data_IF_326921371301
#
_entry.id   IF_326921371301
#
_cell.length_a   1.000
_cell.length_b   1.000
_cell.length_c   1.000
_cell.angle_alpha   90.00
_cell.angle_beta   90.00
_cell.angle_gamma   90.00
#
_symmetry.space_group_name_H-M   'P 1'
#
loop_
_entity.id
_entity.type
_entity.pdbx_description
1 polymer ?
#
# COMPACT_ATOMS: atom_id res chain seq x y z
N UNK A 1 -16.59 -3.86 0.30
CA UNK A 1 -17.69 -3.08 -0.35
C UNK A 1 -18.79 -3.63 -0.68
N UNK A 2 -20.04 -3.42 -0.46
CA UNK A 2 -21.54 -3.80 -0.72
C UNK A 2 -22.41 -2.88 -1.19
N UNK A 3 -23.20 -3.60 -2.49
CA UNK A 3 -24.14 -2.74 -3.16
C UNK A 3 -24.95 -1.79 -2.20
N UNK A 4 -25.24 -0.26 -3.33
CA UNK A 4 -26.18 0.06 -2.66
C UNK A 4 -27.03 -0.06 -2.12
N UNK A 5 -28.22 -0.97 -2.95
CA UNK A 5 -29.74 -1.78 -2.61
C UNK A 5 -29.86 -2.59 -1.47
N UNK A 6 -30.28 -1.84 -0.89
CA UNK A 6 -30.78 -2.40 0.79
C UNK A 6 -31.03 -4.30 0.94
N UNK A 7 -31.78 -4.76 0.17
CA UNK A 7 -32.10 -6.24 -0.29
C UNK A 7 -31.04 -7.53 -0.06
N UNK A 8 -30.07 -6.73 -1.51
CA UNK A 8 -28.98 -7.54 -1.84
C UNK A 8 -27.72 -7.26 -0.81
N UNK A 9 -27.69 -6.05 -0.30
CA UNK A 9 -26.59 -5.56 0.90
C UNK A 9 -26.75 -6.18 2.30
N UNK A 10 -28.08 -6.97 2.66
CA UNK A 10 -27.96 -7.72 3.70
C UNK A 10 -27.55 -9.32 3.10
N UNK A 11 -27.93 -9.85 2.38
CA UNK A 11 -27.63 -10.59 1.85
C UNK A 11 -25.98 -10.72 1.87
N UNK A 12 -25.08 -9.51 1.32
CA UNK A 12 -24.43 -9.66 0.98
C UNK A 12 -23.51 -9.64 2.21
N UNK A 13 -23.83 -9.08 3.35
CA UNK A 13 -23.52 -9.19 4.67
C UNK A 13 -23.26 -10.26 5.51
N UNK A 14 -23.98 -11.20 5.05
CA UNK A 14 -24.68 -12.47 6.07
C UNK A 14 -23.58 -13.17 5.14
N UNK A 15 -23.38 -13.72 3.86
CA UNK A 15 -22.37 -14.44 3.17
C UNK A 15 -20.97 -13.38 3.82
N UNK A 16 -20.30 -12.26 3.67
CA UNK A 16 -19.12 -11.93 4.07
C UNK A 16 -19.05 -12.56 5.92
N UNK A 17 -19.86 -12.36 6.62
CA UNK A 17 -20.25 -12.43 7.80
C UNK A 17 -19.46 -14.30 8.30
N UNK A 18 -19.91 -15.27 6.95
CA UNK A 18 -19.43 -16.38 7.02
C UNK A 18 -17.77 -15.93 7.18
N UNK A 19 -17.13 -15.73 5.84
CA UNK A 19 -16.00 -16.08 5.65
C UNK A 19 -14.59 -14.88 6.32
N UNK A 20 -15.12 -13.45 6.96
CA UNK A 20 -14.71 -12.51 7.35
C UNK A 20 -12.98 -12.62 8.41
N UNK A 21 -13.69 -13.73 8.99
CA UNK A 21 -12.29 -14.34 9.92
C UNK A 21 -11.60 -15.37 9.36
N UNK A 22 -11.59 -16.26 7.92
CA UNK A 22 -11.05 -17.69 7.67
C UNK A 22 -9.51 -16.49 7.45
N UNK A 23 -8.50 -17.95 7.53
CA UNK A 23 -7.26 -17.38 7.41
C UNK A 23 -6.75 -17.18 6.09
N UNK A 24 -6.39 -15.98 6.12
CA UNK A 24 -5.82 -15.52 4.51
C UNK A 24 -4.94 -16.44 3.78
N UNK A 25 -5.00 -17.05 2.68
CA UNK A 25 -4.49 -17.87 2.16
C UNK A 25 -3.85 -16.80 0.77
N UNK A 26 -2.66 -16.25 0.67
CA UNK A 26 -1.63 -15.89 -0.02
C UNK A 26 -0.43 -16.62 -1.00
N UNK A 27 -1.22 -17.49 -1.64
CA UNK A 27 -0.74 -18.40 -2.96
C UNK A 27 0.57 -17.83 -3.60
N UNK A 28 0.54 -16.43 -3.63
CA UNK A 28 1.28 -15.52 -5.09
C UNK A 28 1.33 -13.93 -4.05
N UNK A 29 2.88 -13.94 -3.72
CA UNK A 29 2.79 -12.32 -3.34
C UNK A 29 4.82 -12.24 -4.01
N UNK A 30 5.12 -10.47 -3.37
CA UNK A 30 6.36 -10.30 -3.43
C UNK A 30 6.79 -9.54 -2.38
N UNK A 31 6.39 -9.69 -1.37
CA UNK A 31 6.85 -9.33 -0.06
C UNK A 31 8.14 -10.48 0.48
N UNK A 32 9.36 -9.05 1.20
CA UNK A 32 10.77 -9.42 1.37
C UNK A 32 10.97 -10.73 2.63
N UNK A 33 11.14 -12.07 2.19
CA UNK A 33 11.24 -12.87 3.15
C UNK A 33 12.38 -12.42 4.39
N UNK A 34 13.14 -11.18 4.11
CA UNK A 34 13.79 -10.55 5.39
C UNK A 34 13.15 -10.01 6.38
N UNK A 35 11.86 -9.50 6.32
CA UNK A 35 11.11 -9.21 6.90
C UNK A 35 10.88 -9.74 8.33
N UNK A 36 10.43 -10.97 7.58
CA UNK A 36 9.95 -12.32 8.61
C UNK A 36 11.50 -13.03 9.25
N UNK A 37 12.18 -12.78 8.67
CA UNK A 37 13.44 -13.85 9.28
C UNK A 37 13.99 -12.82 10.35
N UNK A 38 14.14 -11.53 10.21
CA UNK A 38 15.02 -10.43 10.56
C UNK A 38 13.99 -9.48 11.92
N UNK A 39 13.01 -9.66 11.58
CA UNK A 39 11.52 -9.18 11.85
C UNK A 39 12.28 -7.53 12.86
N UNK A 40 12.61 -7.14 12.11
CA UNK A 40 13.12 -5.56 12.37
C UNK A 40 11.85 -4.82 12.02
N UNK A 41 11.80 -3.61 12.81
CA UNK A 41 10.75 -2.17 12.53
C UNK A 41 10.75 -2.21 11.43
N UNK A 42 10.10 -1.50 10.39
CA UNK A 42 10.04 -0.43 9.29
C UNK A 42 10.67 0.79 9.65
N UNK A 43 11.12 1.60 8.80
CA UNK A 43 11.79 3.14 8.82
C UNK A 43 11.05 3.75 9.08
N UNK A 44 10.05 4.10 8.12
CA UNK A 44 9.40 5.59 8.06
C UNK A 44 7.57 5.24 6.88
N UNK A 45 6.67 5.84 7.01
CA UNK A 45 5.57 5.97 6.55
C UNK A 45 6.39 5.92 5.16
N UNK A 46 6.87 7.19 4.39
CA UNK A 46 6.92 6.94 3.01
C UNK A 46 7.99 5.67 2.41
N UNK A 47 9.21 4.96 2.96
CA UNK A 47 9.73 3.97 2.87
C UNK A 47 9.16 2.68 2.95
N UNK A 48 7.60 2.51 3.71
CA UNK A 48 6.86 1.29 3.89
C UNK A 48 5.76 0.96 2.88
N UNK A 49 5.03 2.69 2.71
CA UNK A 49 3.24 2.65 1.80
C UNK A 49 3.88 3.64 0.69
N UNK A 50 4.80 4.12 0.06
CA UNK A 50 4.75 4.85 -1.05
C UNK A 50 5.88 4.92 -1.72
N UNK A 51 7.24 4.76 -1.48
CA UNK A 51 8.09 4.46 -2.54
C UNK A 51 8.08 2.69 -3.05
N UNK A 52 7.72 2.32 -2.13
CA UNK A 52 7.42 0.16 -2.80
C UNK A 52 6.44 0.55 -3.33
N UNK A 53 5.54 1.07 -3.30
CA UNK A 53 4.15 1.08 -4.09
C UNK A 53 3.87 1.63 -5.46
N UNK A 54 4.35 1.03 -6.85
CA UNK A 54 3.80 1.60 -8.01
C UNK A 54 2.50 2.06 -8.41
N UNK A 55 1.73 1.86 -7.35
CA UNK A 55 0.41 2.11 -7.73
C UNK A 55 0.18 3.81 -7.62
N UNK A 56 0.87 3.69 -6.17
CA UNK A 56 0.78 5.59 -5.34
C UNK A 56 1.75 6.37 -6.50
N UNK A 57 2.69 6.40 -6.73
CA UNK A 57 3.45 7.44 -7.77
C UNK A 57 3.45 7.22 -8.62
N UNK A 58 2.85 6.48 -9.45
CA UNK A 58 2.45 6.37 -11.38
C UNK A 58 1.12 7.40 -11.25
N UNK A 59 0.39 7.38 -9.81
CA UNK A 59 -0.86 8.42 -9.83
C UNK A 59 -0.33 9.21 -9.69
N UNK A 60 1.08 9.98 -8.60
CA UNK A 60 1.14 11.21 -8.56
C UNK A 60 2.05 11.99 -10.04
N UNK A 61 2.96 10.62 -10.39
CA UNK A 61 3.72 11.12 -11.69
C UNK A 61 2.63 11.53 -12.88
N UNK A 62 1.79 10.86 -12.77
CA UNK A 62 0.68 11.28 -13.82
C UNK A 62 -0.01 12.53 -13.58
N UNK A 63 0.39 13.01 -12.36
CA UNK A 63 -0.53 14.71 -12.23
C UNK A 63 0.66 15.66 -11.89
N UNK A 64 1.86 15.25 -12.72
CA UNK A 64 2.97 16.57 -12.58
C UNK A 64 3.79 15.99 -11.55
N UNK A 65 3.95 15.30 -10.73
CA UNK A 65 4.91 14.90 -9.55
C UNK A 65 6.09 14.64 -10.07
N UNK A 66 7.80 15.20 -9.74
CA UNK A 66 8.80 14.37 -10.14
C UNK A 66 8.80 12.71 -9.38
N UNK A 67 9.48 11.58 -9.77
CA UNK A 67 9.62 10.68 -9.26
C UNK A 67 10.77 10.75 -8.01
N UNK A 68 11.61 11.96 -8.02
CA UNK A 68 12.87 11.91 -7.45
C UNK A 68 12.87 12.60 -6.13
N UNK A 69 11.20 13.46 -6.30
CA UNK A 69 10.44 14.36 -5.08
C UNK A 69 9.74 13.04 -3.93
N UNK A 70 9.95 11.77 -4.73
CA UNK A 70 9.29 10.91 -3.46
C UNK A 70 10.44 9.46 -3.35
N UNK A 71 11.77 10.67 -3.69
CA UNK A 71 13.02 9.30 -3.13
C UNK A 71 12.85 8.03 -4.29
N UNK A 72 12.36 8.26 -5.22
CA UNK A 72 12.04 6.92 -6.53
C UNK A 72 13.20 7.42 -7.26
N UNK A 73 14.49 6.95 -7.79
CA UNK A 73 15.00 7.18 -8.18
C UNK A 73 16.69 6.28 -7.78
N UNK A 74 17.77 7.21 -8.60
CA UNK A 74 19.26 6.03 -8.12
C UNK A 74 19.30 5.38 -6.66
N UNK A 75 19.83 4.66 -6.12
CA UNK A 75 19.63 4.14 -5.03
C UNK A 75 20.55 5.12 -3.66
N UNK A 76 21.28 6.21 -4.25
CA UNK A 76 22.02 7.13 -4.16
C UNK A 76 21.68 8.51 -3.81
N UNK A 77 20.46 8.70 -4.75
CA UNK A 77 19.64 10.07 -4.37
C UNK A 77 19.25 10.15 -2.90
N UNK A 78 20.43 11.32 -2.46
CA UNK A 78 19.20 11.63 -0.88
C UNK A 78 18.07 12.59 -1.72
N UNK A 79 16.67 12.23 -0.77
CA UNK A 79 15.34 12.92 -0.45
C UNK A 79 15.07 13.27 1.26
N UNK A 80 14.38 14.10 1.20
CA UNK A 80 13.28 13.70 2.58
C UNK A 80 11.92 13.26 2.33
N UNK A 81 12.47 11.62 3.57
CA UNK A 81 11.08 11.02 3.61
C UNK A 81 9.51 11.97 4.01
N UNK A 82 10.06 13.10 4.66
CA UNK A 82 8.97 13.82 5.47
C UNK A 82 8.14 14.77 4.17
N UNK A 83 9.15 15.41 3.36
CA UNK A 83 8.44 16.06 2.11
C UNK A 83 7.93 15.01 0.88
N UNK A 84 8.38 13.78 1.07
CA UNK A 84 7.76 13.22 0.52
C UNK A 84 6.03 12.70 0.52
N UNK A 85 6.11 12.97 1.78
CA UNK A 85 4.82 12.44 2.44
C UNK A 85 3.91 13.38 2.47
N UNK A 86 4.31 14.76 2.42
CA UNK A 86 3.56 15.63 2.46
C UNK A 86 2.82 15.86 0.71
N UNK A 87 3.76 15.55 0.02
CA UNK A 87 2.99 14.92 -0.95
C UNK A 87 2.18 13.86 -1.71
N UNK A 88 2.10 13.24 -0.74
CA UNK A 88 0.91 12.21 -0.94
C UNK A 88 -0.38 12.48 -0.28
N UNK A 89 -0.21 13.84 0.81
CA UNK A 89 -1.78 14.06 1.90
C UNK A 89 -1.71 15.06 1.31
#
# INVERSE_FOLDING_TARGET
MFPSEPGVRAVARELYATVKDAPIVSPHGHTDPSWFARNETFGNATELLLRPDHYLFRMLYSQGVALEDLGIGPAKATYDPRKAWRILA
#
